data_IF_898690788298
#
_entry.id   IF_898690788298
#
_cell.length_a   1.000
_cell.length_b   1.000
_cell.length_c   1.000
_cell.angle_alpha   90.00
_cell.angle_beta   90.00
_cell.angle_gamma   90.00
#
_symmetry.space_group_name_H-M   'P 1'
#
loop_
_entity.id
_entity.type
_entity.pdbx_description
1 polymer ?
#
# COMPACT_ATOMS: atom_id res chain seq x y z
N UNK A 1 4.16 -14.40 -18.96
CA UNK A 1 5.47 -13.57 -19.34
C UNK A 1 6.19 -13.55 -18.22
N UNK A 2 7.39 -13.52 -18.86
CA UNK A 2 8.70 -13.16 -18.04
C UNK A 2 8.82 -12.31 -16.66
N UNK A 3 9.87 -11.90 -16.08
CA UNK A 3 10.33 -10.71 -15.43
C UNK A 3 10.87 -9.81 -16.23
N UNK A 4 11.42 -9.81 -17.33
CA UNK A 4 11.83 -8.90 -18.21
C UNK A 4 11.05 -8.07 -19.41
N UNK A 5 9.91 -9.13 -19.60
CA UNK A 5 8.71 -8.30 -20.26
C UNK A 5 8.15 -7.35 -19.19
N UNK A 6 7.93 -7.48 -18.53
CA UNK A 6 7.20 -6.64 -17.15
C UNK A 6 8.26 -5.39 -17.13
N UNK A 7 9.28 -5.77 -16.74
CA UNK A 7 10.08 -4.48 -16.73
C UNK A 7 10.09 -3.06 -17.74
N UNK A 8 10.42 -4.27 -18.83
CA UNK A 8 10.44 -3.30 -20.29
C UNK A 8 8.75 -2.81 -20.50
N UNK A 9 7.43 -2.93 -19.47
CA UNK A 9 5.93 -2.56 -20.00
C UNK A 9 6.38 -0.87 -18.62
N UNK A 10 7.16 -1.17 -18.22
CA UNK A 10 7.30 0.21 -17.08
C UNK A 10 8.22 0.66 -17.22
N UNK A 11 7.78 2.10 -17.27
CA UNK A 11 8.39 3.40 -18.01
C UNK A 11 9.85 3.72 -17.35
N UNK A 12 11.32 3.39 -17.53
CA UNK A 12 11.97 4.06 -16.97
C UNK A 12 12.05 5.31 -16.12
N UNK A 13 10.46 6.28 -16.48
CA UNK A 13 10.56 7.61 -15.54
C UNK A 13 9.97 6.67 -14.21
N UNK A 14 9.39 6.00 -14.44
CA UNK A 14 8.15 5.14 -12.93
C UNK A 14 9.68 4.67 -12.47
N UNK A 15 10.04 4.02 -12.82
CA UNK A 15 12.13 3.43 -11.85
C UNK A 15 12.43 4.27 -11.43
N UNK A 16 12.56 5.40 -11.88
CA UNK A 16 13.73 6.15 -10.93
C UNK A 16 12.72 7.48 -10.06
N UNK A 17 11.18 7.05 -10.62
CA UNK A 17 10.43 8.27 -9.23
C UNK A 17 10.43 8.06 -7.70
N UNK A 18 11.14 8.70 -7.24
CA UNK A 18 11.36 9.18 -5.71
C UNK A 18 10.31 10.25 -4.84
N UNK A 19 9.56 10.97 -5.64
CA UNK A 19 9.16 11.92 -5.15
C UNK A 19 7.63 11.25 -5.35
N UNK A 20 6.40 11.53 -4.07
CA UNK A 20 5.13 11.06 -4.23
C UNK A 20 4.57 11.71 -5.02
N UNK A 21 4.90 12.98 -5.42
CA UNK A 21 3.95 14.00 -6.41
C UNK A 21 4.41 13.29 -7.91
N UNK A 22 5.33 12.34 -8.68
CA UNK A 22 5.44 11.62 -9.20
C UNK A 22 4.56 10.36 -9.67
N UNK A 23 4.27 9.74 -8.92
CA UNK A 23 3.01 8.36 -8.64
C UNK A 23 2.04 8.67 -8.19
N UNK A 24 1.15 8.45 -8.72
CA UNK A 24 -0.66 8.78 -8.40
C UNK A 24 -1.09 7.28 -8.74
N UNK A 25 -2.29 7.53 -8.10
CA UNK A 25 -3.06 6.24 -7.78
C UNK A 25 -2.95 5.39 -9.08
N UNK A 26 -3.00 6.12 -10.50
CA UNK A 26 -3.46 5.86 -11.65
C UNK A 26 -2.23 4.96 -12.44
N UNK A 27 -0.81 5.08 -11.64
CA UNK A 27 0.32 4.66 -11.92
C UNK A 27 0.63 3.48 -11.15
N UNK A 28 0.36 3.12 -9.75
CA UNK A 28 -0.30 1.89 -9.11
C UNK A 28 -1.46 0.86 -9.70
N UNK A 29 -1.95 1.23 -10.16
CA UNK A 29 -3.27 0.75 -10.67
C UNK A 29 -1.88 0.21 -12.22
N UNK A 30 -1.26 0.11 -12.61
CA UNK A 30 -0.92 0.13 -13.94
C UNK A 30 0.38 -0.98 -13.34
N UNK A 31 1.26 -0.72 -12.38
CA UNK A 31 1.87 -1.83 -12.02
C UNK A 31 0.97 -2.76 -11.51
N UNK A 32 -0.07 -3.28 -11.10
CA UNK A 32 -0.66 -3.85 -10.77
C UNK A 32 -0.87 -5.13 -11.78
N UNK A 33 -1.73 -4.04 -12.38
CA UNK A 33 -2.00 -4.86 -13.72
C UNK A 33 -0.33 -5.27 -14.19
N UNK A 34 0.59 -4.48 -14.48
CA UNK A 34 1.85 -5.44 -14.75
C UNK A 34 2.26 -6.67 -13.85
N UNK A 35 2.15 -6.46 -12.72
CA UNK A 35 2.40 -7.83 -11.83
C UNK A 35 1.28 -8.69 -12.01
N UNK A 36 0.17 -8.31 -12.46
CA UNK A 36 -0.71 -9.81 -12.78
C UNK A 36 -0.45 -10.24 -13.67
N UNK A 37 0.26 -10.05 -14.54
CA UNK A 37 0.94 -10.90 -16.02
C UNK A 37 1.75 -11.77 -15.57
N UNK A 38 2.66 -11.92 -14.13
CA UNK A 38 3.45 -12.77 -13.53
C UNK A 38 2.59 -13.63 -13.07
N UNK A 39 2.11 -14.47 -13.83
CA UNK A 39 1.40 -15.71 -12.93
C UNK A 39 2.11 -17.18 -12.38
N UNK A 40 3.42 -17.10 -13.23
CA UNK A 40 4.52 -18.42 -12.29
C UNK A 40 4.76 -17.35 -10.87
N UNK A 41 4.92 -18.62 -10.18
CA UNK A 41 5.46 -18.22 -8.68
C UNK A 41 7.25 -17.70 -8.54
N UNK A 42 7.65 -18.06 -9.79
CA UNK A 42 9.32 -18.45 -10.03
C UNK A 42 9.78 -17.04 -10.56
N UNK A 43 8.59 -16.59 -11.61
CA UNK A 43 9.15 -15.26 -11.97
C UNK A 43 8.40 -14.24 -11.21
N UNK A 44 7.38 -14.31 -10.07
CA UNK A 44 7.48 -13.54 -9.14
C UNK A 44 8.18 -12.82 -8.37
N UNK A 45 9.18 -14.42 -7.92
CA UNK A 45 10.43 -14.34 -7.10
C UNK A 45 11.60 -14.01 -7.93
N UNK A 46 11.75 -13.78 -8.80
CA UNK A 46 12.87 -13.60 -10.00
C UNK A 46 12.27 -12.18 -9.82
N UNK A 47 11.33 -11.67 -10.42
CA UNK A 47 11.35 -9.86 -10.53
C UNK A 47 11.42 -9.18 -9.19
N UNK A 48 10.75 -9.93 -8.06
CA UNK A 48 10.97 -9.34 -6.86
C UNK A 48 12.43 -9.26 -6.40
N UNK A 49 13.15 -9.95 -6.73
CA UNK A 49 14.76 -9.98 -6.32
C UNK A 49 15.43 -8.99 -6.89
N UNK A 50 14.96 -9.05 -7.94
CA UNK A 50 15.74 -7.76 -9.59
C UNK A 50 15.41 -6.28 -8.53
N UNK A 51 13.74 -6.38 -8.04
CA UNK A 51 13.25 -4.54 -7.37
C UNK A 51 13.77 -4.54 -6.02
N UNK A 52 14.44 -5.92 -5.25
CA UNK A 52 15.56 -5.42 -4.31
C UNK A 52 16.96 -4.97 -4.47
N UNK A 53 17.33 -6.03 -5.60
CA UNK A 53 18.74 -5.31 -5.72
C UNK A 53 18.68 -3.86 -6.75
N UNK A 54 17.42 -3.44 -7.00
CA UNK A 54 17.64 -1.96 -7.50
C UNK A 54 17.81 -1.35 -6.46
N UNK A 55 16.69 -1.48 -5.38
CA UNK A 55 16.44 -0.93 -4.27
C UNK A 55 17.89 -0.89 -3.23
N UNK A 56 18.89 -1.52 -3.44
CA UNK A 56 20.21 -2.26 -2.72
C UNK A 56 21.25 -1.12 -3.59
N UNK A 57 21.49 -1.02 -5.03
CA UNK A 57 22.80 -0.35 -5.74
C UNK A 57 22.18 0.80 -6.62
N UNK A 58 21.09 1.58 -7.21
CA UNK A 58 20.77 2.23 -7.84
C UNK A 58 19.53 3.09 -7.86
N UNK A 59 18.95 2.64 -7.02
CA UNK A 59 17.13 3.56 -6.63
C UNK A 59 16.47 3.59 -5.49
N UNK A 60 17.46 3.48 -4.37
CA UNK A 60 17.30 3.78 -2.68
C UNK A 60 15.62 3.94 -2.42
N UNK A 61 15.30 5.25 -3.08
CA UNK A 61 14.16 5.57 -2.75
C UNK A 61 12.97 5.94 -3.74
N UNK A 62 12.85 4.79 -4.78
CA UNK A 62 11.85 4.38 -5.78
C UNK A 62 10.73 3.88 -5.53
N UNK A 63 9.45 4.68 -5.51
CA UNK A 63 8.32 4.44 -4.81
C UNK A 63 7.56 3.36 -5.57
N UNK A 64 7.75 3.45 -6.89
CA UNK A 64 7.41 2.23 -7.72
C UNK A 64 7.66 0.64 -7.54
N UNK A 65 9.44 1.21 -7.24
CA UNK A 65 10.21 -0.60 -6.86
C UNK A 65 9.79 -0.75 -5.91
N UNK A 66 9.41 0.21 -4.46
CA UNK A 66 9.09 -0.76 -3.08
C UNK A 66 8.03 -1.08 -3.28
N UNK A 67 6.94 -0.53 -4.02
CA UNK A 67 5.45 -1.01 -4.22
C UNK A 67 5.33 -2.34 -4.95
N UNK A 68 6.26 -2.64 -6.16
CA UNK A 68 6.58 -3.57 -7.06
C UNK A 68 7.11 -4.90 -5.92
N UNK A 69 8.20 -4.61 -5.15
CA UNK A 69 8.36 -5.57 -4.45
C UNK A 69 7.99 -6.25 -3.32
N UNK A 70 6.77 -5.38 -3.23
CA UNK A 70 5.75 -5.63 -2.25
C UNK A 70 4.67 -6.77 -2.55
N UNK A 71 4.03 -6.12 -3.83
CA UNK A 71 3.23 -6.78 -4.61
C UNK A 71 3.70 -8.14 -5.56
N UNK A 72 4.67 -8.47 -5.47
CA UNK A 72 5.16 -9.67 -6.18
C UNK A 72 6.34 -10.60 -5.28
N UNK A 73 6.12 -10.04 -4.03
CA UNK A 73 6.80 -11.08 -3.27
C UNK A 73 5.38 -11.92 -2.42
N UNK A 74 5.96 -13.20 -1.89
CA UNK A 74 5.63 -13.86 -1.07
C UNK A 74 4.55 -13.44 0.00
N UNK A 75 3.19 -13.50 0.05
CA UNK A 75 2.29 -13.34 1.58
C UNK A 75 3.19 -13.93 2.55
N UNK A 76 3.29 -14.17 3.78
CA UNK A 76 3.20 -12.66 4.37
C UNK A 76 4.46 -11.77 4.94
N UNK A 77 5.54 -12.26 4.15
CA UNK A 77 6.87 -11.62 4.65
C UNK A 77 7.69 -10.89 4.69
N UNK A 78 7.04 -9.72 3.93
CA UNK A 78 8.03 -8.13 3.37
C UNK A 78 7.20 -7.31 3.23
N UNK A 79 6.42 -6.73 4.22
CA UNK A 79 5.53 -5.69 4.11
C UNK A 79 6.06 -4.31 4.39
N UNK A 80 7.45 -4.33 4.29
CA UNK A 80 7.78 -2.97 4.99
C UNK A 80 8.21 -2.09 4.17
N UNK A 81 8.03 -2.78 2.53
CA UNK A 81 8.35 -1.66 1.60
C UNK A 81 7.35 -0.55 0.84
N UNK A 82 5.68 -1.49 1.31
CA UNK A 82 4.41 -0.84 1.07
C UNK A 82 3.83 0.41 2.47
N UNK A 83 4.59 0.10 3.35
CA UNK A 83 4.31 0.66 4.74
C UNK A 83 4.77 1.91 4.58
N UNK A 84 6.45 1.60 4.30
CA UNK A 84 7.27 2.83 4.09
C UNK A 84 6.73 4.02 2.79
N UNK A 85 6.23 3.41 1.99
CA UNK A 85 5.80 3.87 0.99
C UNK A 85 4.18 4.65 1.22
N UNK A 86 3.21 4.09 1.80
CA UNK A 86 2.35 4.37 2.79
C UNK A 86 2.56 5.86 3.49
N UNK A 87 3.72 6.03 4.49
CA UNK A 87 4.23 6.76 5.39
C UNK A 87 4.33 7.96 4.79
N UNK A 88 5.15 8.10 3.50
CA UNK A 88 5.59 8.98 2.94
C UNK A 88 4.35 9.84 2.05
N UNK A 89 3.51 9.14 1.87
CA UNK A 89 1.93 9.49 1.60
C UNK A 89 1.33 9.91 2.13
N UNK A 90 1.84 9.66 3.63
CA UNK A 90 0.87 10.69 4.54
C UNK A 90 1.21 11.66 5.04
N UNK A 91 2.65 11.80 5.12
CA UNK A 91 3.53 12.74 5.44
C UNK A 91 3.19 14.01 4.42
N UNK A 92 3.03 14.03 3.10
CA UNK A 92 2.90 14.69 2.00
C UNK A 92 1.41 15.11 1.94
N UNK A 93 0.43 14.64 2.71
CA UNK A 93 -1.00 14.49 2.84
C UNK A 93 -2.11 14.08 1.36
N UNK A 94 -1.60 13.12 0.76
CA UNK A 94 -1.51 13.12 -0.41
C UNK A 94 -3.16 11.56 0.23
N UNK A 95 -3.73 12.48 0.16
CA UNK A 95 -5.06 11.58 0.58
C UNK A 95 -5.52 10.17 -0.21
N UNK A 96 -5.74 11.05 -1.62
CA UNK A 96 -6.10 9.86 -2.51
C UNK A 96 -5.10 8.41 -2.73
N UNK A 97 -3.93 8.94 -2.35
CA UNK A 97 -2.74 7.65 -2.60
C UNK A 97 -2.81 6.86 -1.30
N UNK A 98 -3.05 7.32 -0.33
CA UNK A 98 -2.47 7.09 1.14
C UNK A 98 -4.21 6.19 1.17
N UNK A 99 -5.16 6.66 0.63
CA UNK A 99 -6.85 5.55 1.04
C UNK A 99 -6.65 4.00 0.17
N UNK A 100 -5.71 4.05 -1.24
CA UNK A 100 -5.48 3.36 -2.29
C UNK A 100 -4.35 2.24 -1.47
N UNK A 101 -3.24 3.22 -1.37
CA UNK A 101 -2.14 1.82 -0.47
C UNK A 101 -2.84 1.23 0.66
N UNK A 102 -3.30 2.08 1.69
CA UNK A 102 -3.64 1.23 2.93
C UNK A 102 -4.89 0.16 2.96
N UNK A 103 -5.93 0.52 2.19
CA UNK A 103 -6.55 -0.47 0.69
C UNK A 103 -6.09 -1.84 0.35
N UNK A 104 -4.76 -1.37 -0.11
CA UNK A 104 -4.16 -2.56 -0.66
C UNK A 104 -3.26 -3.42 0.44
N UNK A 105 -2.83 -2.86 1.75
CA UNK A 105 -2.10 -3.35 2.71
C UNK A 105 -3.22 -4.80 3.21
N UNK A 106 -4.31 -4.10 3.27
CA UNK A 106 -5.76 -4.47 3.66
C UNK A 106 -5.84 -5.50 2.85
N UNK A 107 -6.16 -6.23 1.72
CA UNK A 107 -5.97 -6.91 0.80
C UNK A 107 -4.89 -8.33 1.25
N UNK A 108 -3.47 -7.97 1.88
CA UNK A 108 -2.43 -8.56 2.30
C UNK A 108 -2.79 -9.49 3.78
N UNK A 109 -3.15 -8.45 4.65
CA UNK A 109 -3.07 -8.36 5.86
C UNK A 109 -3.77 -7.72 6.33
N UNK A 110 -4.54 -8.00 7.35
CA UNK A 110 -5.33 -6.75 8.19
C UNK A 110 -4.47 -6.07 9.28
N UNK A 111 -4.23 -5.41 8.88
CA UNK A 111 -2.89 -4.61 9.33
C UNK A 111 -4.07 -3.12 10.87
N UNK A 112 -3.55 -3.54 11.80
CA UNK A 112 -4.34 -2.44 12.43
C UNK A 112 -3.75 -0.69 12.42
N UNK A 113 -1.85 -0.85 11.86
CA UNK A 113 -1.83 0.37 11.58
C UNK A 113 -2.53 0.84 10.01
N UNK A 114 -2.61 -0.11 8.94
CA UNK A 114 -3.22 0.43 8.31
C UNK A 114 -4.66 1.16 8.28
N UNK A 115 -5.42 0.46 9.06
CA UNK A 115 -6.62 0.91 9.42
C UNK A 115 -6.45 2.26 10.40
N UNK A 116 -5.22 2.03 11.26
CA UNK A 116 -5.59 3.75 11.82
C UNK A 116 -5.24 4.59 10.89
N UNK A 117 -4.10 4.51 9.96
CA UNK A 117 -4.40 5.64 8.99
C UNK A 117 -5.25 6.20 7.87
N UNK A 118 -6.25 4.67 7.84
CA UNK A 118 -6.92 4.94 6.77
C UNK A 118 -8.19 5.64 7.59
N UNK A 119 -8.37 5.39 8.91
CA UNK A 119 -9.57 6.05 9.75
C UNK A 119 -9.28 7.89 9.78
N UNK A 120 -8.18 7.81 9.99
CA UNK A 120 -7.37 9.46 10.03
C UNK A 120 -7.80 9.83 8.91
N UNK A 121 -7.29 9.02 7.59
CA UNK A 121 -7.44 9.72 6.12
C UNK A 121 -8.97 10.02 6.27
N UNK A 122 -9.94 9.21 6.52
CA UNK A 122 -11.24 9.09 6.00
C UNK A 122 -11.78 10.45 6.92
N UNK A 123 -11.51 10.64 8.06
CA UNK A 123 -11.79 12.00 8.92
C UNK A 123 -11.44 12.68 8.82
N UNK A 124 -10.18 13.28 7.95
CA UNK A 124 -9.64 14.75 7.21
C UNK A 124 -10.54 14.94 5.92
N UNK A 125 -10.87 13.89 5.61
CA UNK A 125 -11.82 13.69 3.80
C UNK A 125 -13.61 13.75 3.75
N UNK A 126 -13.55 14.13 5.30
CA UNK A 126 -15.16 13.98 5.73
C UNK A 126 -15.98 13.10 5.48
N UNK A 127 -15.22 11.87 4.87
CA UNK A 127 -15.82 10.37 4.71
C UNK A 127 -16.29 9.76 5.48
N UNK A 128 -17.15 9.83 6.48
CA UNK A 128 -17.84 9.44 7.80
C UNK A 128 -18.13 7.95 7.43
N UNK A 129 -18.83 7.59 6.54
CA UNK A 129 -19.25 6.05 6.53
C UNK A 129 -17.82 5.42 6.32
N UNK A 130 -17.32 5.42 5.75
CA UNK A 130 -16.04 4.77 5.72
C UNK A 130 -15.15 4.80 6.68
N UNK A 131 -14.69 6.02 7.23
CA UNK A 131 -14.38 5.97 9.05
C UNK A 131 -14.96 4.86 9.83
N UNK A 132 -16.51 4.83 9.51
CA UNK A 132 -17.35 4.28 10.74
C UNK A 132 -17.02 2.32 10.28
N UNK A 133 -17.26 2.03 9.48
CA UNK A 133 -16.39 1.12 8.76
C UNK A 133 -15.39 0.31 8.93
N UNK A 134 -14.00 1.47 8.80
CA UNK A 134 -12.89 1.20 9.31
C UNK A 134 -12.78 0.86 10.98
N UNK A 135 -13.31 1.71 11.98
CA UNK A 135 -13.27 1.62 13.10
C UNK A 135 -13.91 0.18 13.76
N UNK A 136 -14.59 -0.20 13.01
CA UNK A 136 -15.42 -1.66 13.22
C UNK A 136 -14.53 -2.39 12.91
N UNK A 137 -13.83 -2.58 11.75
CA UNK A 137 -12.67 -3.41 11.50
C UNK A 137 -11.73 -3.73 12.31
N UNK A 138 -10.85 -2.40 12.99
CA UNK A 138 -9.92 -2.16 13.76
C UNK A 138 -10.20 -2.60 15.42
N UNK A 139 -11.04 -2.86 15.54
CA UNK A 139 -11.57 -3.21 17.37
C UNK A 139 -11.56 -4.56 17.10
N UNK A 140 -11.96 -5.36 16.09
CA UNK A 140 -12.22 -6.64 15.73
C UNK A 140 -10.49 -7.20 15.97
N UNK A 141 -9.33 -6.50 15.03
CA UNK A 141 -8.01 -6.96 14.73
C UNK A 141 -7.12 -6.58 16.22
N UNK A 142 -7.57 -5.13 16.66
CA UNK A 142 -6.75 -4.88 18.28
C UNK A 142 -8.36 -4.12 18.93
N UNK A 143 -8.37 -5.20 19.73
CA UNK A 143 -9.34 -5.55 20.71
C UNK A 143 -9.00 -4.37 21.85
N UNK A 144 -7.60 -4.19 22.08
CA UNK A 144 -7.14 -3.18 23.06
C UNK A 144 -7.63 -1.93 23.04
N UNK A 145 -8.06 -1.14 21.97
CA UNK A 145 -8.59 -0.51 21.32
C UNK A 145 -10.00 0.54 21.98
N UNK A 146 -10.05 0.56 23.03
CA UNK A 146 -10.94 0.87 23.70
C UNK A 146 -11.36 2.08 23.56
N UNK A 147 -10.30 3.08 22.62
CA UNK A 147 -11.01 4.73 22.54
C UNK A 147 -11.56 4.37 21.43
N UNK A 148 -11.62 4.00 20.78
CA UNK A 148 -12.18 3.35 19.36
C UNK A 148 -13.39 2.53 19.49
N UNK A 149 -13.72 2.00 20.25
CA UNK A 149 -14.72 1.22 20.97
C UNK A 149 -16.10 2.21 21.84
N UNK A 150 -15.29 3.24 22.66
CA UNK A 150 -16.44 4.45 23.06
C UNK A 150 -16.45 5.18 22.13
N UNK A 151 -15.82 5.26 21.02
CA UNK A 151 -16.50 6.22 19.48
C UNK A 151 -17.26 5.80 18.81
N UNK A 152 -17.38 4.67 18.68
CA UNK A 152 -18.44 3.58 18.02
C UNK A 152 -19.66 3.76 19.19
N UNK A 153 -19.48 3.44 19.99
CA UNK A 153 -20.98 3.12 21.10
C UNK A 153 -21.81 4.42 21.15
N UNK A 154 -20.56 5.57 21.20
CA UNK A 154 -21.32 6.88 20.67
C UNK A 154 -22.48 7.10 19.62
N UNK A 155 -21.41 6.13 18.31
CA UNK A 155 -22.05 6.79 17.25
C UNK A 155 -23.38 5.62 17.02
N UNK A 156 -23.31 4.88 17.45
CA UNK A 156 -24.60 3.98 17.43
C UNK A 156 -25.99 3.85 18.62
N UNK A 157 -25.46 4.72 19.89
CA UNK A 157 -26.58 4.98 20.66
C UNK A 157 -26.96 6.67 20.43
N UNK A 158 -26.58 7.34 19.39
CA UNK A 158 -26.95 8.73 18.67
C UNK A 158 -28.34 8.60 17.86
#
# INVERSE_FOLDING_TARGET
MNATEVRDLIKDELWQASSTADVKVEDFKKLDAAAAKLTESEDRQEFKGYCEECLEEKNHNSIAIRYLATITGRHPMDDRHIFTVLEQYYEDSMWPEVIYLGNKILTFNESSYALKVLAECYTVNNMEKEKIETWERLVKVDFEETDVLYKLADYFNA
#
